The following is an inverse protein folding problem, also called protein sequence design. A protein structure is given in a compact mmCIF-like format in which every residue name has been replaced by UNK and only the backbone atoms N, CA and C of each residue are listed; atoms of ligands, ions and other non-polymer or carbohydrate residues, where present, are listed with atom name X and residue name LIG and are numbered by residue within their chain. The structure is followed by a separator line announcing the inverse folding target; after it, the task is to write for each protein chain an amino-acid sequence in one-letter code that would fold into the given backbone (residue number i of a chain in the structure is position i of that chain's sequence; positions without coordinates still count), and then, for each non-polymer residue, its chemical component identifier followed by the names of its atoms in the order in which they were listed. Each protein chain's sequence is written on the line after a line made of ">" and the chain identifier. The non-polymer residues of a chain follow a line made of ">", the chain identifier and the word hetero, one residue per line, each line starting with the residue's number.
data_IF_094084376464
#
_entry.id   IF_094084376464
#
_cell.length_a   1.000
_cell.length_b   1.000
_cell.length_c   1.000
_cell.angle_alpha   90.00
_cell.angle_beta   90.00
_cell.angle_gamma   90.00
#
_symmetry.space_group_name_H-M   'P 1'
#
loop_
_entity.id
_entity.type
_entity.pdbx_description
1 polymer ?
#
# COMPACT_ATOMS: atom_id res chain seq x y z
N UNK A 1 3.64 12.35 -13.50
CA UNK A 1 4.21 11.72 -11.93
C UNK A 1 3.59 10.30 -12.00
N UNK A 2 4.83 9.77 -10.93
CA UNK A 2 4.41 8.28 -11.00
C UNK A 2 4.59 7.91 -9.51
N UNK A 3 3.49 6.89 -8.90
CA UNK A 3 3.33 6.78 -7.69
C UNK A 3 2.92 4.80 -7.89
N UNK A 4 3.83 4.30 -7.31
CA UNK A 4 3.81 2.64 -7.00
C UNK A 4 3.10 2.59 -5.85
N UNK A 5 2.64 1.11 -5.76
CA UNK A 5 1.61 0.25 -4.85
C UNK A 5 2.36 -0.93 -4.51
N UNK A 6 2.82 -1.54 -3.79
CA UNK A 6 2.86 -3.17 -4.03
C UNK A 6 2.07 -4.01 -2.81
N UNK A 7 1.27 -4.19 -3.40
CA UNK A 7 0.76 -6.18 -2.33
C UNK A 7 1.79 -6.73 -2.48
N UNK A 8 2.47 -6.97 -1.46
CA UNK A 8 3.82 -7.93 -1.36
C UNK A 8 3.62 -9.25 -0.90
N UNK A 9 4.38 -9.85 -1.68
CA UNK A 9 4.02 -11.56 -1.38
C UNK A 9 5.63 -12.12 -1.18
N UNK A 10 5.51 -13.72 -0.48
CA UNK A 10 6.89 -14.46 -0.59
C UNK A 10 6.40 -15.68 -1.41
N UNK A 11 5.21 -16.67 -1.25
CA UNK A 11 4.63 -17.62 -2.16
C UNK A 11 3.86 -17.68 -3.18
N UNK A 12 3.55 -16.76 -3.30
CA UNK A 12 2.64 -16.24 -4.59
C UNK A 12 3.28 -15.11 -5.34
N UNK A 13 2.86 -14.44 -6.73
CA UNK A 13 2.58 -13.49 -7.03
C UNK A 13 3.09 -12.48 -5.92
N UNK A 14 3.60 -10.66 -6.47
CA UNK A 14 3.14 -9.72 -5.73
C UNK A 14 2.30 -9.13 -7.07
N UNK A 15 1.33 -8.33 -6.34
CA UNK A 15 0.34 -7.48 -6.93
C UNK A 15 1.41 -6.03 -7.00
N UNK A 16 1.72 -5.42 -8.33
CA UNK A 16 2.09 -4.02 -8.08
C UNK A 16 1.17 -2.87 -9.07
N UNK A 17 0.69 -1.84 -8.36
CA UNK A 17 -0.16 -0.78 -8.63
C UNK A 17 0.69 0.47 -9.60
N UNK A 18 0.96 0.79 -10.52
CA UNK A 18 1.56 2.06 -10.89
C UNK A 18 0.23 3.19 -11.33
N UNK A 19 0.37 4.43 -10.34
CA UNK A 19 -1.13 5.41 -10.34
C UNK A 19 0.29 6.72 -11.32
N UNK A 20 -0.23 6.96 -12.64
CA UNK A 20 -0.01 7.99 -12.85
C UNK A 20 -1.36 8.52 -13.90
N UNK A 21 -1.10 9.88 -13.44
CA UNK A 21 -2.41 10.99 -13.67
C UNK A 21 -3.89 11.01 -13.02
N UNK A 22 -4.51 9.93 -13.77
CA UNK A 22 -5.84 9.57 -12.56
C UNK A 22 -5.61 8.22 -12.96
N UNK A 23 -5.09 7.62 -13.45
CA UNK A 23 -5.13 5.93 -13.91
C UNK A 23 -4.13 4.76 -13.42
N UNK A 24 -4.80 3.90 -12.80
CA UNK A 24 -3.92 3.10 -12.11
C UNK A 24 -3.66 1.97 -12.61
N UNK A 25 -2.61 1.52 -12.74
CA UNK A 25 -2.14 0.10 -13.91
C UNK A 25 -1.83 -1.00 -12.59
N UNK A 26 -2.65 -2.51 -13.01
CA UNK A 26 -2.10 -3.23 -12.16
C UNK A 26 -1.85 -4.45 -12.81
N UNK A 27 -0.49 -5.17 -12.03
CA UNK A 27 0.09 -6.31 -12.79
C UNK A 27 0.64 -7.38 -11.71
N UNK A 28 0.38 -8.57 -11.65
CA UNK A 28 1.46 -9.42 -11.42
C UNK A 28 2.74 -9.95 -10.96
N UNK A 29 3.19 -9.69 -10.79
CA UNK A 29 5.35 -9.67 -11.09
C UNK A 29 5.49 -10.99 -9.83
N UNK A 30 6.07 -11.75 -10.55
CA UNK A 30 6.90 -13.25 -9.34
C UNK A 30 8.36 -12.50 -8.98
N UNK A 31 8.53 -11.87 -9.22
CA UNK A 31 10.89 -11.38 -9.07
C UNK A 31 10.70 -9.94 -8.41
N UNK A 32 11.64 -9.48 -8.09
CA UNK A 32 11.77 -8.18 -7.29
C UNK A 32 12.65 -7.88 -8.48
N UNK A 33 12.89 -8.02 -9.79
CA UNK A 33 13.36 -7.30 -10.65
C UNK A 33 12.19 -7.12 -11.54
N UNK A 34 11.26 -7.68 -11.77
CA UNK A 34 10.04 -7.31 -12.39
C UNK A 34 9.31 -5.98 -11.55
N UNK A 35 9.62 -6.04 -10.30
CA UNK A 35 8.73 -4.97 -9.20
C UNK A 35 9.57 -3.86 -9.37
N UNK A 36 11.30 -3.75 -9.10
CA UNK A 36 12.07 -3.05 -9.57
C UNK A 36 11.47 -2.22 -10.84
N UNK A 37 11.62 -3.09 -12.37
CA UNK A 37 11.32 -2.24 -13.48
C UNK A 37 9.67 -2.43 -13.32
N UNK A 38 8.79 -2.23 -12.92
CA UNK A 38 7.29 -1.83 -12.80
C UNK A 38 7.32 -0.66 -12.28
N UNK A 39 7.69 -0.49 -10.65
CA UNK A 39 8.20 0.89 -10.09
C UNK A 39 8.96 1.88 -10.59
N UNK A 40 9.61 1.36 -11.61
CA UNK A 40 10.66 2.33 -12.22
C UNK A 40 10.10 3.98 -12.60
N UNK A 41 11.00 4.89 -11.56
CA UNK A 41 10.85 6.07 -12.32
C UNK A 41 9.39 6.83 -11.05
N UNK A 42 9.04 5.76 -10.34
CA UNK A 42 8.06 6.09 -8.94
C UNK A 42 8.44 7.13 -8.35
N UNK A 43 7.88 8.19 -7.97
CA UNK A 43 8.66 9.05 -6.67
C UNK A 43 8.44 8.59 -5.49
N UNK A 44 7.12 8.30 -5.44
CA UNK A 44 6.90 7.12 -3.81
C UNK A 44 6.59 6.01 -4.16
N UNK A 45 7.07 4.72 -3.12
CA UNK A 45 6.53 3.59 -3.35
C UNK A 45 5.76 2.81 -2.17
N UNK A 46 4.76 2.47 -1.77
CA UNK A 46 4.02 2.15 -1.13
C UNK A 46 3.77 0.60 -0.99
N UNK A 47 4.40 -0.13 0.15
CA UNK A 47 4.52 -1.08 0.36
C UNK A 47 3.83 -1.77 1.44
N UNK A 48 2.99 -2.97 1.20
CA UNK A 48 2.01 -3.65 2.30
C UNK A 48 3.17 -4.65 2.51
N UNK A 49 4.06 -4.45 3.77
CA UNK A 49 4.99 -5.05 4.57
C UNK A 49 5.39 -4.27 5.47
N UNK A 50 5.73 -4.39 7.00
CA UNK A 50 6.94 -4.02 7.98
C UNK A 50 8.08 -3.72 7.13
N UNK A 51 8.29 -2.94 7.07
CA UNK A 51 9.87 -1.75 7.02
C UNK A 51 10.72 -2.13 7.92
N UNK A 52 10.55 -2.82 9.11
CA UNK A 52 11.81 -3.27 10.39
C UNK A 52 11.06 -4.60 10.80
N UNK A 53 12.18 -5.30 11.23
CA UNK A 53 11.89 -6.56 11.97
C UNK A 53 11.79 -5.97 13.67
N UNK A 54 10.89 -6.94 14.49
CA UNK A 54 10.36 -6.91 15.69
C UNK A 54 10.50 -8.43 16.42
N UNK A 55 10.37 -8.25 17.90
CA UNK A 55 9.94 -9.69 18.56
C UNK A 55 8.80 -9.59 18.85
N UNK A 56 7.72 -9.98 18.05
CA UNK A 56 6.25 -9.57 18.60
C UNK A 56 6.08 -7.81 17.85
N UNK A 57 4.72 -7.30 18.80
CA UNK A 57 4.41 -6.00 18.04
C UNK A 57 5.44 -5.06 18.36
N UNK A 58 5.82 -3.75 17.01
CA UNK A 58 6.44 -2.85 17.17
C UNK A 58 5.35 -1.83 18.13
N UNK A 59 5.63 -0.77 18.86
CA UNK A 59 5.24 0.63 19.36
C UNK A 59 4.40 0.83 18.31
N UNK A 60 4.74 1.46 16.61
CA UNK A 60 3.67 1.59 15.65
C UNK A 60 2.83 0.75 15.59
N UNK A 61 2.63 -1.27 15.60
CA UNK A 61 1.79 -1.74 15.74
C UNK A 61 0.94 -1.48 16.57
N UNK A 62 1.03 -1.37 17.64
CA UNK A 62 0.24 -1.35 18.85
C UNK A 62 -0.60 -0.15 19.12
N UNK A 63 -0.34 1.23 18.43
CA UNK A 63 -0.52 2.47 18.01
C UNK A 63 -1.77 2.06 16.95
N UNK A 64 -1.28 1.27 15.72
CA UNK A 64 -2.34 0.46 14.90
C UNK A 64 -3.82 0.19 15.42
N UNK A 65 -3.00 -0.99 16.50
CA UNK A 65 -4.49 -1.73 17.14
C UNK A 65 -5.21 -0.57 18.01
N UNK A 66 -4.79 0.16 18.83
CA UNK A 66 -4.76 1.32 19.75
C UNK A 66 -6.07 2.09 18.87
N UNK A 67 -5.81 2.44 17.39
CA UNK A 67 -6.31 2.98 16.40
C UNK A 67 -7.87 2.52 16.04
N UNK A 68 -7.88 1.07 16.43
CA UNK A 68 -9.18 0.04 16.27
C UNK A 68 -8.59 -0.65 14.73
N UNK A 69 -7.54 -0.31 14.02
CA UNK A 69 -7.11 -1.72 13.26
C UNK A 69 -6.45 -2.84 13.44
N UNK A 70 -6.64 -3.62 12.82
CA UNK A 70 -6.01 -4.85 12.73
C UNK A 70 -5.02 -5.42 12.28
N UNK A 71 -3.71 -5.28 12.86
CA UNK A 71 -2.34 -5.97 12.38
C UNK A 71 -1.94 -7.07 12.69
N UNK A 72 -0.84 -7.66 12.07
CA UNK A 72 -0.34 -8.48 12.77
C UNK A 72 1.35 -8.84 13.15
N UNK A 73 1.90 -9.01 14.16
CA UNK A 73 3.50 -8.75 14.47
C UNK A 73 4.19 -9.23 13.73
N UNK A 74 5.53 -8.38 12.97
CA UNK A 74 6.35 -8.30 12.17
C UNK A 74 6.69 -9.74 12.12
N UNK A 75 7.50 -10.50 13.56
CA UNK A 75 7.49 -11.52 13.54
C UNK A 75 7.17 -12.81 12.81
N UNK A 76 5.70 -12.90 12.79
CA UNK A 76 5.00 -13.70 12.34
C UNK A 76 4.98 -14.08 10.60
N UNK A 77 5.87 -12.78 10.30
CA UNK A 77 5.26 -12.65 8.67
C UNK A 77 7.12 -12.92 8.27
N UNK A 78 8.14 -13.14 8.84
CA UNK A 78 9.25 -13.06 9.04
C UNK A 78 10.02 -12.66 7.11
N UNK A 79 9.92 -13.88 6.32
CA UNK A 79 10.21 -14.16 5.16
C UNK A 79 9.82 -12.92 4.25
N UNK A 80 8.11 -12.13 4.43
CA UNK A 80 7.90 -11.01 4.12
C UNK A 80 8.33 -9.31 4.48
N UNK A 81 8.89 -9.58 5.40
CA UNK A 81 9.61 -8.63 6.09
C UNK A 81 11.07 -8.07 5.56
N UNK A 82 11.30 -9.43 5.71
CA UNK A 82 12.77 -9.43 4.73
C UNK A 82 12.89 -9.23 3.83
N UNK A 83 12.06 -9.65 2.71
CA UNK A 83 11.92 -9.28 1.45
C UNK A 83 11.35 -7.69 1.42
N UNK A 84 10.79 -7.18 1.96
CA UNK A 84 10.16 -5.52 2.06
C UNK A 84 11.47 -4.79 2.44
N UNK A 85 12.07 -4.99 3.29
CA UNK A 85 13.49 -4.36 4.11
C UNK A 85 14.60 -4.64 2.66
N UNK A 86 14.54 -5.49 2.08
CA UNK A 86 15.84 -5.48 1.00
C UNK A 86 15.23 -5.01 -0.44
N UNK A 87 13.62 -5.32 -0.53
CA UNK A 87 13.19 -4.12 -1.53
C UNK A 87 13.50 -2.34 -1.59
N UNK A 88 13.43 -2.09 0.15
CA UNK A 88 13.58 -0.86 0.33
C UNK A 88 15.26 -0.24 0.00
N UNK A 89 16.18 -1.46 0.44
CA UNK A 89 17.29 -1.22 0.32
C UNK A 89 17.67 -1.07 -1.65
N UNK A 90 16.95 -1.08 -2.36
CA UNK A 90 17.58 -1.79 -3.75
C UNK A 90 16.09 -0.66 -5.05
N UNK A 91 15.22 -0.15 -4.15
CA UNK A 91 14.03 1.08 -4.84
C UNK A 91 14.45 2.16 -4.85
N UNK A 92 14.86 2.95 -5.93
CA UNK A 92 15.56 3.94 -6.15
C UNK A 92 14.54 5.25 -6.26
N UNK A 93 13.41 4.88 -5.13
CA UNK A 93 12.49 6.17 -4.58
C UNK A 93 12.37 6.15 -3.12
N UNK A 94 11.49 6.79 -2.50
CA UNK A 94 11.09 7.08 -1.12
C UNK A 94 10.06 5.94 -1.14
N UNK A 95 10.52 4.86 -0.29
CA UNK A 95 9.63 3.97 0.13
C UNK A 95 9.18 4.24 1.56
N UNK A 96 7.48 3.48 1.76
CA UNK A 96 6.88 3.96 2.41
C UNK A 96 6.18 2.64 3.04
N UNK A 97 6.09 2.51 4.29
CA UNK A 97 5.38 1.21 4.80
C UNK A 97 3.91 1.66 4.89
N UNK A 98 2.97 0.45 4.28
CA UNK A 98 1.49 1.04 4.28
C UNK A 98 0.80 -0.48 5.10
N UNK A 99 -0.60 -0.15 5.41
CA UNK A 99 -1.99 -1.42 5.86
C UNK A 99 -2.72 -1.54 5.13
N UNK A 100 -2.95 -1.96 3.76
CA UNK A 100 -3.89 -1.80 2.58
C UNK A 100 -5.72 -1.91 3.29
N UNK A 101 -5.74 -2.78 4.47
CA UNK A 101 -6.86 -3.48 4.98
C UNK A 101 -6.99 -2.45 6.06
N UNK A 102 -6.18 -1.58 5.98
CA UNK A 102 -6.39 -0.42 7.29
C UNK A 102 -7.06 0.57 6.33
N UNK A 103 -6.47 0.78 5.52
CA UNK A 103 -7.08 2.12 4.48
C UNK A 103 -8.07 1.79 4.03
N UNK A 104 -8.76 0.48 3.47
CA UNK A 104 -10.07 0.14 3.35
C UNK A 104 -10.99 0.50 4.00
N UNK A 105 -11.12 0.18 5.52
CA UNK A 105 -11.45 0.72 6.46
C UNK A 105 -11.93 1.81 6.47
N UNK A 106 -10.31 3.22 6.29
CA UNK A 106 -10.91 4.00 6.45
C UNK A 106 -11.89 4.91 5.45
N UNK A 107 -11.72 4.37 4.50
CA UNK A 107 -12.34 4.55 3.06
C UNK A 107 -13.81 3.99 2.92
N UNK A 108 -14.33 2.90 3.94
CA UNK A 108 -15.24 2.50 3.74
C UNK A 108 -15.66 1.39 2.42
N UNK A 109 -14.66 0.47 1.72
CA UNK A 109 -14.55 0.59 0.49
C UNK A 109 -13.79 -1.03 0.12
N UNK A 110 -14.82 -2.18 -0.49
CA UNK A 110 -14.36 -3.13 -0.15
C UNK A 110 -14.03 -3.64 -1.57
N UNK A 111 -12.94 -5.03 -2.27
CA UNK A 111 -12.82 -5.15 -3.61
C UNK A 111 -13.49 -5.24 -4.30
N UNK A 112 -15.17 -5.95 -4.03
CA UNK A 112 -16.00 -5.99 -4.83
C UNK A 112 -17.00 -4.98 -4.87
N UNK A 113 -17.18 -4.24 -4.56
CA UNK A 113 -17.26 -2.43 -4.98
C UNK A 113 -16.65 -2.03 -5.73
N UNK A 114 -15.56 -2.12 -5.79
CA UNK A 114 -14.79 -1.94 -7.67
C UNK A 114 -14.80 -2.89 -8.83
N UNK A 115 -15.39 -3.65 -8.26
CA UNK A 115 -15.43 -5.06 -9.24
C UNK A 115 -14.12 -5.57 -9.75
N UNK A 116 -13.14 -5.11 -7.99
CA UNK A 116 -11.86 -6.25 -8.45
C UNK A 116 -12.25 -7.33 -8.60
N UNK A 117 -11.17 -8.33 -9.66
CA UNK A 117 -11.64 -9.88 -9.52
C UNK A 117 -10.69 -10.74 -8.17
N UNK A 118 -9.93 -9.81 -7.94
CA UNK A 118 -9.07 -10.46 -6.52
C UNK A 118 -8.66 -9.10 -5.24
N UNK A 119 -8.82 -9.54 -4.02
CA UNK A 119 -8.14 -8.44 -3.28
C UNK A 119 -7.08 -8.19 -3.17
N UNK A 120 -6.22 -8.88 -3.56
CA UNK A 120 -4.73 -8.44 -4.23
C UNK A 120 -4.39 -6.71 -5.16
N UNK A 121 -5.30 -7.26 -6.34
CA UNK A 121 -5.56 -5.88 -7.49
C UNK A 121 -6.19 -4.39 -6.58
N UNK A 122 -6.82 -4.53 -5.24
CA UNK A 122 -7.17 -3.53 -4.99
C UNK A 122 -6.57 -3.12 -4.00
N UNK A 123 -5.63 -4.10 -3.19
CA UNK A 123 -4.85 -4.41 -2.14
C UNK A 123 -3.72 -3.34 -2.69
N UNK A 124 -3.30 -3.51 -3.78
CA UNK A 124 -1.66 -2.81 -4.34
C UNK A 124 -2.54 -1.72 -5.20
N UNK A 125 -3.44 -1.31 -5.47
CA UNK A 125 -4.01 0.14 -5.92
C UNK A 125 -3.70 0.92 -4.79
N UNK A 126 -4.92 0.19 -3.12
CA UNK A 126 -4.70 1.73 -1.96
C UNK A 126 -3.50 1.65 -1.16
N UNK A 127 -2.21 0.71 -2.23
CA UNK A 127 -0.92 1.35 -1.98
C UNK A 127 -0.11 2.82 -2.78
N UNK A 128 -0.64 2.23 -3.69
CA UNK A 128 -0.88 3.17 -4.69
C UNK A 128 -1.51 4.82 -4.70
N UNK A 129 -2.45 4.53 -4.18
CA UNK A 129 -3.07 6.09 -3.57
C UNK A 129 -2.51 6.29 -2.19
N UNK A 130 -2.17 5.28 -1.17
CA UNK A 130 -1.01 5.99 -0.15
C UNK A 130 -0.16 6.56 -0.35
N UNK A 131 0.53 5.91 -1.55
CA UNK A 131 1.66 7.07 -2.23
C UNK A 131 1.43 8.42 -2.55
N UNK A 132 0.40 8.38 -3.34
CA UNK A 132 -0.31 9.81 -3.93
C UNK A 132 -0.61 10.39 -2.95
N UNK A 133 -1.60 9.80 -2.04
CA UNK A 133 -1.56 10.77 -1.03
C UNK A 133 -0.85 11.41 0.04
N UNK A 134 0.45 10.84 0.25
CA UNK A 134 1.40 10.69 1.25
C UNK A 134 2.19 12.37 0.31
N UNK A 135 2.17 12.54 -0.96
CA UNK A 135 2.77 13.52 -2.30
C UNK A 135 2.08 14.68 -1.72
N UNK A 136 0.62 14.35 -1.77
CA UNK A 136 -0.26 15.31 -1.30
C UNK A 136 -0.30 15.86 -0.05
N UNK A 137 0.18 15.47 0.69
CA UNK A 137 -0.03 16.26 2.38
C UNK A 137 -1.16 15.66 2.69
N UNK A 138 -2.48 14.89 2.27
CA UNK A 138 -3.34 14.73 2.59
C UNK A 138 -3.81 13.19 2.88
N UNK A 139 -2.73 13.03 4.46
CA UNK A 139 -2.36 11.54 4.55
C UNK A 139 -2.56 11.26 5.91
N UNK A 140 -3.09 10.00 6.51
CA UNK A 140 -3.21 9.68 8.30
C UNK A 140 -1.72 8.82 8.26
N UNK A 141 -0.89 9.44 8.68
CA UNK A 141 -0.11 8.55 9.33
C UNK A 141 -0.05 8.62 11.12
N UNK A 142 0.46 7.04 10.93
CA UNK A 142 0.50 6.22 12.67
C UNK A 142 2.06 6.55 12.90
N UNK A 143 2.39 7.18 14.05
CA UNK A 143 3.97 6.85 14.22
C UNK A 143 4.61 7.03 15.73
N UNK A 144 5.34 5.57 15.83
CA UNK A 144 6.13 5.70 16.81
C UNK A 144 7.68 5.47 16.64
N UNK A 145 8.38 5.73 17.68
CA UNK A 145 9.89 6.00 17.67
C UNK A 145 10.38 4.68 16.85
N UNK A 146 9.46 3.68 16.69
CA UNK A 146 9.56 1.98 16.02
C UNK A 146 9.64 2.05 14.59
N UNK A 147 8.59 3.21 14.01
CA UNK A 147 8.38 2.76 12.57
C UNK A 147 7.11 4.25 12.45
N UNK A 148 6.50 3.63 10.99
CA UNK A 148 5.43 4.97 10.62
C UNK A 148 4.73 4.16 9.51
N UNK A 149 3.69 4.10 9.59
CA UNK A 149 2.74 3.45 8.56
C UNK A 149 1.77 4.49 8.53
N UNK A 150 1.73 5.02 6.92
CA UNK A 150 0.96 5.81 6.41
C UNK A 150 -0.27 5.10 5.73
N UNK A 151 -1.60 5.55 5.88
CA UNK A 151 -3.11 5.22 5.48
C UNK A 151 -4.25 6.10 4.96
N UNK A 152 -4.34 5.79 3.95
CA UNK A 152 -5.37 7.08 3.11
C UNK A 152 -6.94 7.32 4.56
N UNK A 153 -6.72 8.66 4.15
CA UNK A 153 -7.60 9.25 5.22
C UNK A 153 -9.29 8.32 5.06
N UNK A 154 -9.91 9.24 6.75
CA UNK A 154 -10.96 8.69 6.45
C UNK A 154 -12.09 8.96 5.87
N UNK A 155 -12.75 9.02 4.64
CA UNK A 155 -13.56 9.76 3.48
C UNK A 155 -14.13 8.56 2.58
N UNK A 156 -14.98 9.27 1.79
CA UNK A 156 -15.21 8.75 0.31
C UNK A 156 -14.36 8.53 -0.78
N UNK A 157 -13.81 7.80 -0.86
CA UNK A 157 -12.79 7.43 -2.17
C UNK A 157 -13.87 7.27 -3.51
N UNK A 158 -13.50 7.84 -4.73
CA UNK A 158 -14.05 7.62 -5.95
C UNK A 158 -12.94 6.91 -6.40
N UNK A 159 -13.20 5.94 -7.29
CA UNK A 159 -12.31 4.91 -8.32
C UNK A 159 -13.73 4.19 -9.37
N UNK A 160 -12.76 4.01 -10.34
CA UNK A 160 -13.72 3.05 -11.30
C UNK A 160 -12.69 1.76 -11.73
N UNK A 161 -13.14 1.05 -12.08
CA UNK A 161 -12.49 -0.14 -12.94
C UNK A 161 -13.37 0.40 -14.66
N UNK A 162 -12.13 0.62 -15.66
CA UNK A 162 -12.31 0.83 -16.54
C UNK A 162 -12.12 0.21 -17.30
N UNK A 163 -10.93 -1.14 -17.07
CA UNK A 163 -10.80 -2.59 -17.68
C UNK A 163 -10.34 -3.43 -16.93
N UNK A 164 -9.83 -4.62 -17.24
CA UNK A 164 -8.97 -5.41 -16.56
C UNK A 164 -7.71 -4.51 -16.70
N UNK A 165 -7.40 -4.92 -15.32
CA UNK A 165 -5.58 -4.35 -14.95
C UNK A 165 -6.13 -2.82 -14.49
N UNK A 166 -7.10 -1.86 -14.37
CA UNK A 166 -7.29 -0.89 -15.25
C UNK A 166 -8.09 0.16 -14.09
N UNK A 167 -7.77 0.54 -13.43
CA UNK A 167 -8.55 1.56 -12.44
C UNK A 167 -8.88 3.25 -12.68
N UNK A 168 -9.31 3.69 -12.51
CA UNK A 168 -9.49 5.01 -12.58
C UNK A 168 -10.02 6.16 -10.80
N UNK A 169 -8.68 6.55 -10.84
CA UNK A 169 -8.99 7.59 -9.14
C UNK A 169 -9.83 8.86 -10.27
N UNK A 170 -11.09 9.17 -9.07
CA UNK A 170 -11.58 10.64 -9.59
C UNK A 170 -11.85 11.36 -8.59
N UNK A 171 -12.13 11.20 -7.61
CA UNK A 171 -12.37 12.13 -5.73
C UNK A 171 -12.25 11.23 -4.74
N UNK A 172 -11.62 12.49 -3.99
CA UNK A 172 -11.80 11.92 -2.45
C UNK A 172 -12.52 13.14 -1.84
N UNK A 173 -13.47 12.39 -1.17
CA UNK A 173 -14.31 13.28 0.10
C UNK A 173 -13.95 13.08 1.65
N UNK A 174 -13.47 13.79 2.23
CA UNK A 174 -12.83 13.85 3.85
C UNK A 174 -14.46 13.33 4.18
N UNK A 175 -14.17 12.72 5.12
CA UNK A 175 -15.03 12.79 6.49
C UNK A 175 -15.14 13.79 7.10
N UNK A 176 -16.34 14.52 7.19
CA UNK A 176 -16.38 15.66 8.44
C UNK A 176 -16.48 15.16 10.12
#
# INVERSE_FOLDING_TARGET
>A
MKFCGIDLAVKRPSTIAVFENTLIYVSDVVTDGEILSGCSGSKIIAIDSPLSMSKGFRKVDRLMIKNGFRVLPPSWMKGLVERAIRLNSILNAEVIETHPTSSEKNINLNWKDVGAKKKDELDAVICALVAYFKDKGNILKIEAEDGIIYLLPRGTLKIERKSENIYEFKDFYPAL
#
